data_IF_911457189839
#
_entry.id   IF_911457189839
#
_cell.length_a   1.000
_cell.length_b   1.000
_cell.length_c   1.000
_cell.angle_alpha   90.00
_cell.angle_beta   90.00
_cell.angle_gamma   90.00
#
_symmetry.space_group_name_H-M   'P 1'
#
loop_
_entity.id
_entity.type
_entity.pdbx_description
1 polymer ?
#
# COMPACT_ATOMS: atom_id res chain seq x y z
N UNK A 1 -8.93 -26.70 -27.98
CA UNK A 1 -8.23 -25.78 -27.08
C UNK A 1 -6.71 -25.19 -28.04
N UNK A 2 -7.08 -23.89 -28.29
CA UNK A 2 -6.27 -23.09 -28.95
C UNK A 2 -4.52 -23.65 -28.63
N UNK A 3 -3.80 -23.17 -29.31
CA UNK A 3 -2.12 -23.13 -29.81
C UNK A 3 -1.92 -22.06 -28.43
N UNK A 4 -2.22 -21.14 -27.95
CA UNK A 4 -1.80 -20.11 -27.13
C UNK A 4 -2.04 -20.92 -25.61
N UNK A 5 -3.56 -21.33 -25.26
CA UNK A 5 -3.48 -22.16 -24.18
C UNK A 5 -2.51 -23.30 -23.91
N UNK A 6 -2.43 -23.90 -24.71
CA UNK A 6 -1.45 -25.45 -24.83
C UNK A 6 0.18 -24.61 -25.27
N UNK A 7 0.55 -23.74 -25.50
CA UNK A 7 1.65 -22.61 -24.86
C UNK A 7 1.81 -22.49 -23.74
N UNK A 8 0.95 -21.36 -23.45
CA UNK A 8 1.23 -20.59 -22.16
C UNK A 8 1.16 -21.24 -20.94
N UNK A 9 -0.26 -22.65 -20.56
CA UNK A 9 -0.13 -23.08 -19.53
C UNK A 9 0.84 -24.39 -19.50
N UNK A 10 1.72 -24.48 -19.58
CA UNK A 10 2.23 -26.22 -19.95
C UNK A 10 2.94 -25.81 -18.50
N UNK A 11 3.07 -27.22 -17.94
CA UNK A 11 4.28 -27.41 -16.46
C UNK A 11 5.33 -26.79 -16.80
N UNK A 12 6.14 -26.63 -17.62
CA UNK A 12 7.36 -25.95 -17.98
C UNK A 12 7.41 -24.21 -17.63
N UNK A 13 6.56 -24.04 -17.33
CA UNK A 13 6.20 -22.43 -17.38
C UNK A 13 5.10 -21.98 -16.69
N UNK A 14 4.85 -22.71 -15.39
CA UNK A 14 4.21 -22.35 -14.34
C UNK A 14 4.35 -21.45 -13.61
N UNK A 15 3.72 -20.52 -12.90
CA UNK A 15 4.14 -19.51 -12.20
C UNK A 15 3.57 -20.14 -10.33
N UNK A 16 3.93 -19.35 -9.53
CA UNK A 16 3.50 -19.33 -8.23
C UNK A 16 2.36 -19.76 -8.18
N UNK A 17 1.39 -20.08 -7.46
CA UNK A 17 0.05 -20.10 -7.01
C UNK A 17 -0.45 -19.19 -6.53
N UNK A 18 -1.17 -18.91 -5.98
CA UNK A 18 -1.87 -18.15 -4.80
C UNK A 18 -1.66 -18.60 -3.94
N UNK A 19 -2.35 -19.88 -3.14
CA UNK A 19 -2.16 -20.26 -1.77
C UNK A 19 -0.52 -20.27 -1.52
N UNK A 20 0.22 -20.67 -2.36
CA UNK A 20 1.69 -21.07 -2.29
C UNK A 20 2.35 -19.20 -1.68
N UNK A 21 2.13 -18.16 -2.37
CA UNK A 21 2.19 -16.78 -1.57
C UNK A 21 1.92 -16.68 -0.60
N UNK A 22 0.90 -16.97 -0.30
CA UNK A 22 0.03 -16.42 1.06
C UNK A 22 0.62 -17.30 1.92
N UNK A 23 1.30 -18.64 2.06
CA UNK A 23 1.64 -19.54 2.97
C UNK A 23 2.96 -19.88 3.12
N UNK A 24 3.39 -19.28 1.91
CA UNK A 24 5.25 -19.67 2.48
C UNK A 24 5.84 -18.02 1.87
N UNK A 25 5.28 -17.27 1.47
CA UNK A 25 5.89 -15.68 1.15
C UNK A 25 5.67 -14.77 2.09
N UNK A 26 3.81 -14.69 2.77
CA UNK A 26 3.29 -14.02 3.74
C UNK A 26 3.02 -14.10 4.54
N UNK A 27 3.34 -15.23 5.11
CA UNK A 27 2.85 -16.04 6.80
C UNK A 27 3.23 -15.36 7.67
N UNK A 28 4.89 -14.78 7.46
CA UNK A 28 5.45 -14.41 8.57
C UNK A 28 6.31 -12.74 8.41
N UNK A 29 6.43 -12.45 9.43
CA UNK A 29 7.10 -11.00 9.32
C UNK A 29 8.44 -11.32 8.11
N UNK A 30 9.28 -12.31 9.11
CA UNK A 30 10.75 -12.25 8.38
C UNK A 30 10.55 -12.90 7.19
N UNK A 31 9.87 -13.71 6.59
CA UNK A 31 9.59 -14.15 5.17
C UNK A 31 9.99 -13.25 4.18
N UNK A 32 8.64 -12.13 4.65
CA UNK A 32 8.68 -10.85 3.77
C UNK A 32 9.72 -10.02 3.74
N UNK A 33 10.59 -9.71 4.97
CA UNK A 33 11.98 -9.46 5.21
C UNK A 33 12.94 -10.30 4.35
N UNK A 34 13.39 -11.09 4.21
CA UNK A 34 14.03 -12.15 3.60
C UNK A 34 13.57 -11.88 2.03
N UNK A 35 12.45 -12.07 1.82
CA UNK A 35 12.14 -11.86 0.10
C UNK A 35 12.38 -10.31 -0.29
N UNK A 36 12.46 -9.71 0.46
CA UNK A 36 12.75 -8.09 0.36
C UNK A 36 13.96 -7.76 0.14
N UNK A 37 15.17 -8.72 1.14
CA UNK A 37 16.57 -7.78 1.42
C UNK A 37 17.42 -9.89 0.57
N UNK A 38 17.29 -10.22 -0.30
CA UNK A 38 17.49 -11.35 -0.99
C UNK A 38 19.09 -10.69 -0.79
N UNK A 39 19.82 -11.56 -1.04
CA UNK A 39 21.61 -11.76 -1.30
C UNK A 39 21.24 -11.51 -2.87
N UNK A 40 22.68 -10.84 -3.80
CA UNK A 40 22.97 -11.01 -4.65
C UNK A 40 23.16 -11.97 -5.33
N UNK A 41 21.83 -12.45 -6.42
CA UNK A 41 21.79 -13.80 -7.14
C UNK A 41 22.15 -13.46 -9.07
N UNK A 42 23.20 -13.99 -9.67
CA UNK A 42 23.26 -13.63 -10.63
C UNK A 42 22.55 -14.24 -12.04
N UNK A 43 21.98 -15.78 -11.52
CA UNK A 43 21.08 -15.72 -12.20
C UNK A 43 19.43 -14.89 -12.03
N UNK A 44 19.39 -14.30 -11.14
CA UNK A 44 18.43 -14.00 -11.57
C UNK A 44 17.96 -11.88 -12.11
N UNK A 45 17.42 -11.82 -12.49
CA UNK A 45 17.31 -10.76 -13.32
C UNK A 45 17.24 -9.27 -12.31
N UNK A 46 17.79 -8.27 -12.23
CA UNK A 46 18.09 -7.21 -11.28
C UNK A 46 19.10 -7.64 -10.35
N UNK A 47 19.76 -8.77 -10.20
CA UNK A 47 20.76 -9.49 -8.83
C UNK A 47 19.34 -9.70 -7.74
N UNK A 48 18.20 -9.99 -8.10
CA UNK A 48 17.39 -10.76 -7.25
C UNK A 48 16.64 -9.17 -6.26
N UNK A 49 17.64 -8.31 -6.20
CA UNK A 49 16.66 -6.80 -5.67
C UNK A 49 15.54 -6.33 -5.65
N UNK A 50 14.99 -6.44 -6.97
CA UNK A 50 13.78 -5.74 -7.32
C UNK A 50 12.66 -6.92 -7.68
N UNK A 51 12.23 -7.19 -6.45
CA UNK A 51 11.35 -8.65 -6.50
C UNK A 51 9.77 -7.46 -5.94
N UNK A 52 8.42 -8.46 -6.43
CA UNK A 52 7.16 -8.01 -6.12
C UNK A 52 6.83 -9.45 -5.46
N UNK A 53 6.58 -9.43 -4.00
CA UNK A 53 5.88 -10.48 -3.40
C UNK A 53 4.48 -11.03 -3.86
N UNK A 54 3.71 -9.98 -4.16
CA UNK A 54 2.28 -10.95 -4.50
C UNK A 54 1.93 -11.11 -5.80
N UNK A 55 3.19 -11.03 -6.87
CA UNK A 55 3.37 -11.33 -8.68
C UNK A 55 4.45 -12.19 -8.46
N UNK A 56 4.91 -12.44 -7.67
CA UNK A 56 6.47 -13.38 -7.86
C UNK A 56 6.93 -13.32 -8.47
N UNK A 57 7.43 -12.17 -9.23
CA UNK A 57 7.97 -11.44 -9.94
C UNK A 57 9.19 -10.65 -9.90
N UNK A 58 10.64 -10.72 -10.85
CA UNK A 58 11.54 -10.33 -10.48
C UNK A 58 11.62 -8.81 -11.91
N UNK A 59 12.07 -8.02 -11.87
CA UNK A 59 12.38 -6.92 -12.76
C UNK A 59 14.14 -6.93 -12.73
N UNK A 60 14.27 -6.01 -13.65
CA UNK A 60 15.54 -5.77 -13.59
C UNK A 60 16.12 -4.27 -12.57
N UNK A 61 15.05 -3.40 -13.05
CA UNK A 61 15.42 -2.30 -12.61
C UNK A 61 14.28 -1.95 -11.35
N UNK A 62 14.27 -0.83 -10.52
CA UNK A 62 13.32 -0.23 -9.55
C UNK A 62 12.04 0.28 -10.42
N UNK A 63 12.57 1.17 -11.41
CA UNK A 63 11.97 1.87 -11.68
C UNK A 63 10.56 0.93 -12.68
N UNK A 64 11.31 -0.39 -13.35
CA UNK A 64 10.20 -1.46 -13.84
C UNK A 64 9.37 -2.17 -12.67
N UNK A 65 9.96 -2.16 -11.82
CA UNK A 65 9.16 -2.49 -10.23
C UNK A 65 7.99 -1.22 -9.11
N UNK A 66 8.32 -0.50 -9.62
CA UNK A 66 7.35 0.99 -9.39
C UNK A 66 6.55 0.99 -11.07
N UNK A 67 6.55 1.06 -12.13
CA UNK A 67 5.49 0.88 -13.16
C UNK A 67 4.83 -0.31 -13.11
N UNK A 68 5.22 -1.22 -12.63
CA UNK A 68 4.91 -3.05 -12.28
C UNK A 68 3.33 -2.83 -11.28
N UNK A 69 3.92 -1.84 -10.18
CA UNK A 69 2.84 -1.70 -8.73
C UNK A 69 1.43 -0.98 -9.33
N UNK A 70 2.27 -0.14 -10.32
CA UNK A 70 0.76 1.24 -10.35
C UNK A 70 -0.31 0.44 -11.54
N UNK A 71 0.47 -0.76 -12.48
CA UNK A 71 -0.41 -1.29 -13.37
C UNK A 71 -1.27 -1.93 -13.23
N UNK A 72 -2.24 -2.06 -13.72
CA UNK A 72 -3.56 -3.14 -13.39
C UNK A 72 -3.32 -4.47 -13.08
N UNK A 73 -2.22 -5.18 -13.38
CA UNK A 73 -2.40 -6.47 -13.46
C UNK A 73 -1.68 -6.77 -12.19
N UNK A 74 -1.15 -6.18 -11.52
CA UNK A 74 -0.81 -5.95 -9.57
C UNK A 74 -1.95 -6.16 -9.17
N UNK A 75 -2.50 -4.74 -9.45
CA UNK A 75 -4.13 -4.76 -8.88
C UNK A 75 -4.81 -5.41 -8.97
N UNK A 76 -5.51 -5.97 -9.95
CA UNK A 76 -5.77 -7.49 -10.48
C UNK A 76 -5.17 -8.55 -9.27
N UNK A 77 -4.02 -8.98 -9.18
CA UNK A 77 -3.45 -10.02 -8.54
C UNK A 77 -3.58 -9.45 -7.16
N UNK A 78 -3.41 -8.36 -6.31
CA UNK A 78 -3.63 -8.07 -4.91
C UNK A 78 -5.46 -7.93 -4.50
N UNK A 79 -6.32 -8.23 -5.51
CA UNK A 79 -7.56 -8.17 -5.19
C UNK A 79 -7.67 -9.74 -4.94
N UNK A 80 -7.52 -10.38 -6.12
CA UNK A 80 -7.07 -12.19 -5.93
C UNK A 80 -6.47 -12.62 -4.27
N UNK A 81 -5.56 -12.15 -4.00
CA UNK A 81 -4.74 -12.46 -2.90
C UNK A 81 -5.23 -11.75 -1.25
N UNK A 82 -6.53 -10.65 -1.61
CA UNK A 82 -7.19 -10.47 -0.76
C UNK A 82 -8.30 -11.70 -0.06
N UNK A 83 -8.59 -12.23 -1.18
CA UNK A 83 -9.45 -13.62 -0.65
C UNK A 83 -8.84 -14.65 -0.22
N UNK A 84 -9.32 -14.99 0.86
CA UNK A 84 -9.05 -16.88 1.10
C UNK A 84 -8.97 -17.34 0.29
N UNK A 85 -7.50 -18.07 -0.55
CA UNK A 85 -7.29 -19.11 -1.52
C UNK A 85 -7.91 -20.24 -1.52
N UNK A 86 -8.49 -20.94 -2.20
CA UNK A 86 -9.05 -22.24 -2.44
C UNK A 86 -7.89 -23.19 -2.25
N UNK A 87 -8.58 -23.78 -1.59
CA UNK A 87 -7.52 -25.73 -1.16
C UNK A 87 -8.56 -26.65 -1.56
N UNK A 88 -7.54 -28.02 -1.41
CA UNK A 88 -8.69 -29.35 -1.51
C UNK A 88 -9.29 -29.22 0.07
N UNK A 89 -9.29 -28.82 1.26
CA UNK A 89 -9.99 -28.90 2.13
C UNK A 89 -11.31 -28.10 2.03
N UNK A 90 -11.37 -27.01 1.48
CA UNK A 90 -12.67 -26.56 0.62
C UNK A 90 -13.41 -27.52 -0.32
N UNK A 91 -12.67 -28.49 -1.09
CA UNK A 91 -13.22 -29.11 -1.99
C UNK A 91 -13.97 -30.46 -1.11
N UNK A 92 -13.23 -30.67 -0.37
CA UNK A 92 -13.34 -31.56 0.46
C UNK A 92 -14.86 -31.51 1.22
N UNK A 93 -14.66 -29.88 1.63
CA UNK A 93 -16.12 -29.84 3.03
C UNK A 93 -17.00 -29.73 2.23
N UNK A 94 -16.99 -29.41 0.77
CA UNK A 94 -18.32 -29.39 -0.34
C UNK A 94 -18.50 -30.40 -0.84
N UNK A 95 -18.27 -31.24 -1.07
CA UNK A 95 -18.15 -32.72 -1.32
C UNK A 95 -18.88 -33.44 0.09
N UNK A 96 -19.24 -32.84 1.34
CA UNK A 96 -19.17 -33.11 2.51
C UNK A 96 -18.54 -34.18 3.97
N UNK A 97 -16.76 -33.81 3.02
CA UNK A 97 -16.19 -34.62 4.14
C UNK A 97 -15.23 -33.76 4.79
N UNK A 98 -14.83 -33.59 6.07
CA UNK A 98 -13.72 -32.86 6.37
C UNK A 98 -14.14 -31.43 6.40
N UNK A 99 -15.40 -31.09 7.27
CA UNK A 99 -15.88 -30.31 7.44
C UNK A 99 -15.00 -29.13 8.23
N UNK A 100 -14.64 -30.07 9.75
CA UNK A 100 -13.98 -29.00 11.06
C UNK A 100 -12.92 -29.02 10.80
N UNK A 101 -11.97 -29.63 9.60
CA UNK A 101 -10.66 -29.25 8.88
C UNK A 101 -10.36 -27.80 8.56
N UNK A 102 -11.58 -27.76 7.66
CA UNK A 102 -11.61 -26.64 6.83
C UNK A 102 -12.32 -25.63 7.59
N UNK A 103 -12.64 -25.57 8.27
CA UNK A 103 -13.14 -24.19 9.07
C UNK A 103 -11.78 -23.73 10.34
N UNK A 104 -11.05 -24.72 10.64
CA UNK A 104 -9.88 -24.51 11.52
C UNK A 104 -8.83 -24.11 10.39
N UNK A 105 -8.57 -24.41 8.88
CA UNK A 105 -7.97 -23.85 8.22
C UNK A 105 -8.23 -22.72 7.82
N UNK A 106 -9.34 -22.18 7.40
CA UNK A 106 -9.84 -20.72 6.94
C UNK A 106 -9.78 -19.90 8.17
N UNK A 107 -10.34 -20.27 9.46
CA UNK A 107 -10.02 -19.20 10.49
C UNK A 107 -8.52 -18.63 10.35
N UNK A 108 -7.31 -19.51 10.09
CA UNK A 108 -5.78 -19.39 10.14
C UNK A 108 -5.46 -18.30 9.02
N UNK A 109 -6.31 -18.95 7.82
CA UNK A 109 -5.79 -18.06 6.79
C UNK A 109 -6.59 -16.33 6.66
N UNK A 110 -7.58 -16.59 7.29
CA UNK A 110 -8.16 -15.23 7.35
C UNK A 110 -7.17 -13.93 8.45
N UNK A 111 -7.07 -14.74 9.74
CA UNK A 111 -5.94 -14.21 10.60
C UNK A 111 -4.61 -13.78 9.86
N UNK A 112 -3.89 -14.51 9.15
CA UNK A 112 -3.38 -14.45 8.25
C UNK A 112 -2.88 -13.09 7.46
N UNK A 113 -4.37 -13.01 6.58
CA UNK A 113 -4.71 -11.90 5.83
C UNK A 113 -5.18 -10.77 6.67
N UNK A 114 -5.56 -10.50 7.85
CA UNK A 114 -5.72 -9.45 8.19
C UNK A 114 -4.56 -9.00 9.29
N UNK A 115 -2.86 -9.78 9.23
CA UNK A 115 -2.09 -9.02 9.74
C UNK A 115 -1.25 -8.00 9.02
N UNK A 116 -1.08 -7.25 9.98
CA UNK A 116 -0.93 -5.76 9.50
C UNK A 116 0.02 -5.23 8.69
N UNK A 117 1.21 -6.18 8.55
CA UNK A 117 2.12 -5.95 7.57
C UNK A 117 1.56 -6.98 6.10
N UNK A 118 0.54 -7.27 6.47
CA UNK A 118 0.17 -8.23 4.97
C UNK A 118 -0.53 -7.10 4.37
N UNK A 119 -1.56 -6.68 5.12
CA UNK A 119 -2.91 -5.85 4.78
C UNK A 119 -2.30 -4.76 4.12
N UNK A 120 -0.66 -4.04 5.07
CA UNK A 120 0.09 -2.65 4.32
C UNK A 120 0.43 -3.21 2.78
N UNK A 121 0.97 -4.30 2.62
CA UNK A 121 1.09 -4.82 1.38
C UNK A 121 0.17 -5.13 0.22
N UNK A 122 -0.88 -5.17 0.70
CA UNK A 122 -2.43 -5.21 0.23
C UNK A 122 -2.84 -4.04 -0.19
N UNK A 123 -3.20 -2.96 0.64
CA UNK A 123 -3.29 -1.87 0.20
C UNK A 123 -2.24 -0.81 -0.57
N UNK A 124 -2.86 -0.40 -1.87
CA UNK A 124 -2.15 0.04 -2.90
C UNK A 124 -1.91 1.73 -2.12
N UNK A 125 -0.36 1.79 -1.46
CA UNK A 125 0.90 2.80 -1.21
C UNK A 125 0.29 4.13 -2.29
N UNK A 126 0.07 3.73 -3.46
CA UNK A 126 -0.15 5.28 -4.22
C UNK A 126 -0.99 6.60 -3.98
N UNK A 127 -2.41 5.91 -3.55
CA UNK A 127 -3.04 7.02 -2.89
C UNK A 127 -3.64 7.25 -1.77
N UNK A 128 -2.22 7.03 -0.59
CA UNK A 128 -2.76 6.98 0.60
C UNK A 128 -1.41 8.27 1.31
N UNK A 129 -0.18 8.03 0.73
CA UNK A 129 0.90 8.45 1.24
C UNK A 129 0.57 10.27 0.09
N UNK A 130 0.22 9.86 -0.89
CA UNK A 130 0.13 11.19 -1.51
C UNK A 130 -1.11 12.14 -1.25
N UNK A 131 -2.15 11.70 -0.99
CA UNK A 131 -3.37 11.87 -0.10
C UNK A 131 -2.84 12.88 1.23
N UNK A 132 -2.11 11.56 1.73
CA UNK A 132 -1.51 12.64 2.94
C UNK A 132 -0.88 13.58 3.41
N UNK A 133 0.26 13.69 2.15
CA UNK A 133 1.23 14.19 2.06
C UNK A 133 0.10 15.96 1.59
N UNK A 134 -0.69 15.61 0.22
CA UNK A 134 -1.41 16.21 0.21
C UNK A 134 -2.39 17.27 1.10
N UNK A 135 -2.82 16.68 2.04
CA UNK A 135 -3.88 16.92 3.09
C UNK A 135 -2.71 17.92 4.41
N UNK A 136 -1.48 17.42 4.56
CA UNK A 136 -0.88 17.88 5.56
C UNK A 136 -0.03 19.19 4.98
N UNK A 137 -0.08 19.17 3.02
CA UNK A 137 0.06 20.70 2.84
C UNK A 137 -0.53 21.69 2.31
N UNK A 138 -2.16 21.19 2.68
CA UNK A 138 -3.36 21.89 2.90
C UNK A 138 -3.70 22.36 3.89
N UNK A 139 -3.56 21.66 5.32
CA UNK A 139 -2.90 21.86 6.57
C UNK A 139 -2.30 23.13 7.25
N UNK A 140 -1.25 22.91 6.78
CA UNK A 140 0.33 23.53 7.05
C UNK A 140 -0.70 25.13 6.04
N UNK A 141 -0.87 25.30 4.95
CA UNK A 141 -0.92 26.19 4.21
C UNK A 141 -1.91 27.33 4.86
N UNK A 142 -2.98 26.48 4.99
CA UNK A 142 -4.00 27.11 5.90
C UNK A 142 -3.70 27.69 7.31
N UNK A 143 -2.57 27.18 8.26
CA UNK A 143 -2.23 27.61 9.28
C UNK A 143 -1.04 28.61 8.92
N UNK A 144 -0.43 28.85 7.96
CA UNK A 144 0.45 29.71 7.89
C UNK A 144 -0.48 30.97 7.28
N UNK A 145 -1.55 30.93 6.51
CA UNK A 145 -2.59 31.61 6.17
C UNK A 145 -3.30 32.30 7.70
N UNK A 146 -3.50 31.57 8.28
CA UNK A 146 -4.08 31.95 9.73
C UNK A 146 -2.70 33.27 10.84
N UNK A 147 -2.17 32.79 10.50
CA UNK A 147 -0.78 33.80 11.06
C UNK A 147 -0.55 34.87 10.13
N UNK A 148 -0.84 34.99 8.86
CA UNK A 148 -0.79 36.18 8.06
C UNK A 148 -2.12 37.04 8.47
N UNK A 149 -3.33 36.53 8.61
CA UNK A 149 -4.31 37.05 8.64
C UNK A 149 -3.97 37.85 10.50
N UNK A 150 -3.65 37.54 11.20
CA UNK A 150 -3.46 37.54 12.36
C UNK A 150 -2.40 39.14 12.82
N UNK A 151 -1.30 38.70 11.90
CA UNK A 151 -0.14 40.23 11.87
C UNK A 151 -0.82 40.96 11.36
N UNK A 152 -1.73 40.81 10.23
CA UNK A 152 -2.10 41.76 9.54
C UNK A 152 -3.22 42.86 10.73
N UNK A 153 -3.85 41.89 11.29
CA UNK A 153 -5.15 42.42 12.30
C UNK A 153 -4.32 43.10 13.50
N UNK A 154 -3.76 42.69 13.86
CA UNK A 154 -2.50 42.84 15.03
C UNK A 154 -1.67 45.03 14.64
N UNK A 155 -1.25 44.58 12.79
CA UNK A 155 -0.43 45.65 12.66
C UNK A 155 -2.21 46.95 12.81
N UNK A 156 -3.11 46.71 11.85
CA UNK A 156 -3.76 47.62 11.56
C UNK A 156 -5.17 47.91 12.93
N UNK A 157 -4.61 47.47 13.98
CA UNK A 157 -4.73 47.51 15.55
C UNK A 157 -4.27 48.37 16.22
N UNK A 158 -2.66 48.71 15.52
CA UNK A 158 -1.61 49.05 16.27
C UNK A 158 -1.63 51.06 15.28
N UNK A 159 -2.30 50.67 14.53
CA UNK A 159 -2.69 51.89 13.63
C UNK A 159 -3.90 52.70 13.95
N UNK A 160 -4.77 51.82 14.61
CA UNK A 160 -6.07 52.80 14.93
C UNK A 160 -5.80 53.39 16.31
N UNK A 161 -4.72 53.36 16.88
CA UNK A 161 -4.09 53.76 18.53
C UNK A 161 -3.66 54.94 18.81
N UNK A 162 -3.37 55.43 17.27
CA UNK A 162 -2.62 56.76 17.11
C UNK A 162 -4.22 57.95 16.84
N UNK A 163 -4.66 58.69 17.82
CA UNK A 163 -5.30 59.53 18.00
C UNK A 163 -4.58 60.70 18.67
N UNK A 164 -4.03 61.61 17.51
CA UNK A 164 -3.32 62.93 18.41
C UNK A 164 -4.31 63.76 19.41
N UNK A 165 -4.60 63.79 20.19
CA UNK A 165 -4.96 64.96 21.43
C UNK A 165 -4.49 66.35 20.98
N UNK A 166 -5.35 67.07 19.91
CA UNK A 166 -5.19 68.47 19.80
C UNK A 166 -5.71 69.47 21.06
N UNK A 167 -4.81 69.57 21.96
CA UNK A 167 -5.16 70.42 22.96
C UNK A 167 -5.88 71.67 22.52
N UNK A 168 -6.86 71.74 22.24
CA UNK A 168 -7.40 73.12 21.86
C UNK A 168 -6.98 73.98 23.04
N UNK A 169 -6.26 74.51 23.38
CA UNK A 169 -5.99 76.11 24.09
C UNK A 169 -6.34 77.20 23.25
N UNK A 170 -7.62 77.25 23.39
CA UNK A 170 -8.30 78.51 23.10
C UNK A 170 -9.64 78.84 23.25
N UNK A 171 -9.70 78.92 24.87
CA UNK A 171 -10.92 79.96 25.58
C UNK A 171 -10.72 80.68 26.68
N UNK A 172 -9.41 81.89 27.33
CA UNK A 172 -10.43 82.48 27.93
C UNK A 172 -9.26 83.25 28.59
#
# INVERSE_FOLDING_TARGET
MGRPSRMMYKTKRRTRDLDQILRDDMNTSQSIKALHNQEYDEEKPGLAQFYCIPCARYFETEFAKQTHIRGKVHKRRLKEIREVPYTQEEANMAAGNNVARYLARNDVDKKRLDEEEVTTMLTDRGSLEEVEQAKAASSFAREQEALRIAREKEAEEEDKGVIPETKDEDMA
#
